data_IF_455311948753
#
_entry.id   IF_455311948753
#
_cell.length_a   1.000
_cell.length_b   1.000
_cell.length_c   1.000
_cell.angle_alpha   90.00
_cell.angle_beta   90.00
_cell.angle_gamma   90.00
#
_symmetry.space_group_name_H-M   'P 1'
#
loop_
_entity.id
_entity.type
_entity.pdbx_description
1 polymer ?
#
# COMPACT_ATOMS: atom_id res chain seq x y z
N UNK A 1 -30.07 10.63 -16.88
CA UNK A 1 -29.17 9.24 -17.17
C UNK A 1 -29.21 8.83 -18.26
N UNK A 2 -28.63 8.20 -18.82
CA UNK A 2 -28.57 7.24 -20.66
C UNK A 2 -28.21 6.03 -19.99
N UNK A 3 -28.86 4.60 -20.14
CA UNK A 3 -28.19 3.26 -20.46
C UNK A 3 -27.31 3.37 -21.12
N UNK A 4 -27.51 3.74 -22.66
CA UNK A 4 -25.92 3.78 -23.42
C UNK A 4 -24.74 4.33 -22.81
N UNK A 5 -24.57 5.42 -21.90
CA UNK A 5 -23.28 5.73 -21.20
C UNK A 5 -23.09 4.91 -20.58
N UNK A 6 -23.83 4.84 -19.57
CA UNK A 6 -23.52 3.66 -18.31
C UNK A 6 -23.00 2.42 -18.99
N UNK A 7 -24.04 1.50 -19.74
CA UNK A 7 -23.34 0.68 -20.22
C UNK A 7 -21.87 0.50 -20.87
N UNK A 8 -21.91 2.20 -21.98
CA UNK A 8 -20.00 1.95 -21.98
C UNK A 8 -19.08 2.01 -21.51
N UNK A 9 -19.17 2.57 -20.33
CA UNK A 9 -18.53 2.98 -19.15
C UNK A 9 -18.21 1.85 -18.26
N UNK A 10 -19.71 0.72 -18.24
CA UNK A 10 -19.15 -0.77 -17.54
C UNK A 10 -18.22 -1.39 -18.50
N UNK A 11 -17.86 -1.30 -19.80
CA UNK A 11 -17.67 -2.23 -21.18
C UNK A 11 -16.05 -1.52 -21.17
N UNK A 12 -15.37 -0.92 -20.59
CA UNK A 12 -14.57 -0.22 -20.63
C UNK A 12 -12.86 -1.04 -19.70
N UNK A 13 -13.85 -1.72 -18.59
CA UNK A 13 -13.01 -2.68 -18.13
C UNK A 13 -11.74 -1.91 -17.64
N UNK A 14 -11.79 -1.08 -16.83
CA UNK A 14 -10.15 -0.39 -16.66
C UNK A 14 -9.93 -1.43 -15.38
N UNK A 15 -8.21 -1.39 -15.05
CA UNK A 15 -7.37 -2.20 -14.76
C UNK A 15 -7.58 -1.56 -12.81
N UNK A 16 -7.63 -0.01 -13.05
CA UNK A 16 -8.15 0.14 -11.49
C UNK A 16 -9.76 0.86 -11.47
N UNK A 17 -9.92 -0.36 -10.44
CA UNK A 17 -11.29 -0.62 -10.04
C UNK A 17 -12.41 1.18 -9.71
N UNK A 18 -11.50 1.95 -8.86
CA UNK A 18 -11.90 3.31 -8.68
C UNK A 18 -11.80 4.22 -9.86
N UNK A 19 -10.93 4.16 -10.77
CA UNK A 19 -11.43 4.36 -12.10
C UNK A 19 -12.62 4.23 -12.56
N UNK A 20 -12.66 2.89 -12.55
CA UNK A 20 -14.12 1.91 -13.40
C UNK A 20 -15.20 2.79 -12.76
N UNK A 21 -15.43 2.95 -11.26
CA UNK A 21 -16.41 3.42 -10.73
C UNK A 21 -16.40 4.91 -10.80
N UNK A 22 -15.84 5.76 -11.18
CA UNK A 22 -15.58 7.41 -11.16
C UNK A 22 -16.54 7.34 -12.62
N UNK A 23 -16.05 6.60 -13.74
CA UNK A 23 -16.44 6.87 -14.88
C UNK A 23 -18.07 5.90 -14.71
N UNK A 24 -18.12 5.14 -14.26
CA UNK A 24 -19.71 4.71 -14.01
C UNK A 24 -20.66 6.17 -13.36
N UNK A 25 -20.25 6.76 -12.83
CA UNK A 25 -20.54 7.65 -11.82
C UNK A 25 -20.98 8.94 -12.91
N UNK A 26 -20.05 9.22 -13.90
CA UNK A 26 -19.94 9.93 -14.53
C UNK A 26 -20.94 9.54 -16.40
N UNK A 27 -20.91 8.62 -16.28
CA UNK A 27 -21.88 7.36 -17.68
C UNK A 27 -23.21 7.83 -16.90
N UNK A 28 -23.51 7.50 -15.62
CA UNK A 28 -24.84 7.73 -14.76
C UNK A 28 -25.48 9.02 -15.23
N UNK A 29 -25.07 9.80 -15.02
CA UNK A 29 -25.31 11.45 -15.37
C UNK A 29 -25.26 11.50 -16.50
N UNK A 30 -24.34 11.17 -17.94
CA UNK A 30 -23.83 11.11 -19.23
C UNK A 30 -25.16 11.60 -19.93
N UNK A 31 -25.97 12.13 -20.60
CA UNK A 31 -26.93 11.75 -22.09
C UNK A 31 -26.00 10.80 -23.12
N UNK A 32 -27.43 10.72 -23.95
CA UNK A 32 -27.10 9.95 -24.65
C UNK A 32 -25.97 9.58 -25.57
N UNK A 33 -24.98 11.51 -25.96
CA UNK A 33 -24.05 11.50 -26.87
C UNK A 33 -23.35 11.26 -26.14
N UNK A 34 -23.22 11.14 -24.64
CA UNK A 34 -21.94 11.08 -23.35
C UNK A 34 -21.61 12.27 -22.88
N UNK A 35 -22.48 13.52 -22.44
CA UNK A 35 -21.84 14.45 -22.11
C UNK A 35 -22.85 14.58 -20.80
N UNK A 36 -22.19 14.64 -19.25
CA UNK A 36 -22.71 14.97 -18.68
C UNK A 36 -22.53 16.26 -18.44
N UNK A 37 -23.24 17.51 -17.76
CA UNK A 37 -23.07 19.02 -17.35
C UNK A 37 -23.29 19.83 -15.86
N UNK A 38 -22.32 20.23 -15.38
CA UNK A 38 -22.79 20.82 -14.38
C UNK A 38 -22.75 19.84 -12.95
N UNK A 39 -21.54 18.62 -13.19
CA UNK A 39 -21.23 17.23 -12.23
C UNK A 39 -20.15 18.16 -11.24
N UNK A 40 -20.86 17.91 -10.28
CA UNK A 40 -19.89 18.29 -8.91
C UNK A 40 -18.94 17.43 -8.50
N UNK A 41 -17.53 17.63 -8.33
CA UNK A 41 -16.48 16.98 -7.83
C UNK A 41 -16.68 16.54 -6.95
N UNK A 42 -17.67 16.88 -5.86
CA UNK A 42 -18.24 16.67 -4.57
C UNK A 42 -19.38 15.21 -4.56
N UNK A 43 -20.30 15.46 -5.30
CA UNK A 43 -20.84 14.68 -5.86
C UNK A 43 -20.28 12.74 -6.04
N UNK A 44 -19.08 13.55 -7.22
CA UNK A 44 -18.34 12.31 -7.36
C UNK A 44 -17.53 11.31 -6.64
N UNK A 45 -16.89 12.58 -5.38
CA UNK A 45 -16.44 11.74 -4.34
C UNK A 45 -17.01 11.00 -3.07
N UNK A 46 -18.46 11.24 -3.43
CA UNK A 46 -19.52 10.88 -2.56
C UNK A 46 -19.64 8.90 -2.93
N UNK A 47 -19.73 9.45 -4.58
CA UNK A 47 -20.09 8.08 -5.12
C UNK A 47 -19.25 7.16 -5.37
N UNK A 48 -17.74 7.63 -5.49
CA UNK A 48 -16.48 6.63 -5.26
C UNK A 48 -16.16 6.61 -3.60
N UNK A 49 -16.66 6.90 -2.82
CA UNK A 49 -16.10 7.23 -1.20
C UNK A 49 -14.97 7.42 -1.54
N UNK A 50 -14.17 8.52 -2.47
CA UNK A 50 -12.80 8.97 -2.31
C UNK A 50 -12.85 10.24 -1.89
N UNK A 51 -11.30 10.77 -1.33
CA UNK A 51 -11.61 12.34 -1.33
C UNK A 51 -11.21 12.63 -2.69
N UNK A 52 -11.93 14.47 -2.71
CA UNK A 52 -11.85 15.19 -3.74
C UNK A 52 -10.60 15.18 -4.48
N UNK A 53 -9.62 14.75 -3.84
CA UNK A 53 -8.20 15.07 -4.39
C UNK A 53 -7.58 13.60 -5.18
N UNK A 54 -8.27 12.43 -4.70
CA UNK A 54 -8.23 11.85 -5.26
C UNK A 54 -8.81 11.31 -6.35
N UNK A 55 -10.36 11.77 -6.38
CA UNK A 55 -10.90 11.95 -7.71
C UNK A 55 -10.65 12.13 -8.66
N UNK A 56 -9.93 13.86 -8.38
CA UNK A 56 -8.81 14.48 -9.50
C UNK A 56 -8.08 13.78 -10.02
N UNK A 57 -6.82 13.19 -9.54
CA UNK A 57 -5.69 12.34 -9.76
C UNK A 57 -6.19 11.18 -10.85
N UNK A 58 -7.55 10.64 -10.75
CA UNK A 58 -7.89 9.80 -11.29
C UNK A 58 -8.81 10.08 -12.42
N UNK A 59 -9.48 11.19 -12.60
CA UNK A 59 -9.83 12.45 -13.88
C UNK A 59 -8.57 12.68 -14.68
N UNK A 60 -7.45 12.86 -14.04
CA UNK A 60 -6.26 12.95 -15.12
C UNK A 60 -6.28 11.88 -16.05
N UNK A 61 -5.97 10.86 -15.40
CA UNK A 61 -5.63 9.39 -16.14
C UNK A 61 -6.24 9.14 -16.28
N UNK A 62 -8.13 9.11 -16.43
CA UNK A 62 -8.85 8.82 -17.69
C UNK A 62 -8.76 9.51 -19.01
N UNK A 63 -8.13 11.02 -18.74
CA UNK A 63 -8.18 12.36 -19.64
C UNK A 63 -7.39 11.51 -20.44
N UNK A 64 -6.01 11.39 -20.06
CA UNK A 64 -4.69 10.86 -20.27
C UNK A 64 -4.96 9.56 -21.02
N UNK A 65 -5.98 8.63 -20.71
CA UNK A 65 -6.36 7.18 -21.31
C UNK A 65 -7.17 7.87 -22.32
N UNK A 66 -7.22 9.01 -22.49
CA UNK A 66 -8.62 9.52 -23.73
C UNK A 66 -9.76 8.87 -23.73
N UNK A 67 -10.08 8.53 -22.73
CA UNK A 67 -11.41 7.77 -22.22
C UNK A 67 -12.69 9.00 -21.78
N UNK A 68 -12.07 10.23 -21.77
CA UNK A 68 -13.08 11.43 -21.49
C UNK A 68 -12.36 12.41 -21.35
N UNK A 69 -12.63 13.21 -21.79
CA UNK A 69 -12.50 15.15 -21.70
C UNK A 69 -13.07 15.72 -20.52
N UNK A 70 -12.72 16.89 -19.71
CA UNK A 70 -13.08 17.40 -19.31
C UNK A 70 -13.03 19.21 -18.93
N UNK A 71 -13.86 20.03 -19.09
CA UNK A 71 -14.09 21.60 -18.69
C UNK A 71 -14.53 21.47 -17.82
N UNK A 72 -13.60 22.73 -16.96
CA UNK A 72 -13.93 23.31 -15.62
C UNK A 72 -14.91 24.49 -16.05
N UNK A 73 -16.27 24.70 -15.03
CA UNK A 73 -16.77 25.87 -15.24
C UNK A 73 -17.17 26.52 -14.12
N UNK A 74 -17.57 27.85 -13.84
CA UNK A 74 -18.28 28.33 -12.55
C UNK A 74 -19.68 28.63 -12.36
N UNK A 75 -19.96 27.86 -11.32
CA UNK A 75 -21.77 27.96 -10.88
C UNK A 75 -21.88 29.76 -10.91
N UNK A 76 -23.38 30.10 -11.11
CA UNK A 76 -23.76 31.17 -10.65
C UNK A 76 -23.01 32.02 -9.47
N UNK A 77 -22.92 30.71 -8.91
CA UNK A 77 -22.90 31.13 -7.12
C UNK A 77 -21.02 31.21 -6.70
N UNK A 78 -20.35 30.84 -7.94
CA UNK A 78 -18.51 30.46 -7.90
C UNK A 78 -18.35 29.58 -7.13
N UNK A 79 -19.11 28.40 -7.82
CA UNK A 79 -18.84 27.11 -7.33
C UNK A 79 -18.31 26.50 -8.32
N UNK A 80 -17.33 25.61 -8.45
CA UNK A 80 -16.77 24.92 -9.88
C UNK A 80 -17.55 23.70 -9.95
N UNK A 81 -17.98 23.90 -10.82
CA UNK A 81 -18.81 22.89 -12.11
C UNK A 81 -18.01 21.60 -12.83
N UNK A 82 -18.28 20.87 -13.39
CA UNK A 82 -17.70 19.84 -14.12
C UNK A 82 -18.08 19.57 -15.72
N UNK A 83 -18.09 19.95 -16.46
CA UNK A 83 -18.98 19.20 -18.01
C UNK A 83 -17.31 17.77 -18.33
N UNK A 84 -18.07 17.03 -18.59
CA UNK A 84 -17.35 15.64 -19.09
C UNK A 84 -17.79 15.56 -20.24
N UNK A 85 -17.39 15.06 -21.27
CA UNK A 85 -17.72 14.47 -22.56
C UNK A 85 -17.10 13.23 -22.61
N UNK A 86 -18.03 11.98 -22.73
CA UNK A 86 -17.10 10.27 -22.41
C UNK A 86 -17.21 10.18 -24.21
N UNK A 87 -15.89 9.73 -24.47
CA UNK A 87 -15.68 9.53 -26.03
C UNK A 87 -16.40 8.16 -26.41
N UNK A 88 -17.73 7.77 -26.56
CA UNK A 88 -18.71 6.75 -26.38
C UNK A 88 -18.17 5.88 -28.02
N UNK A 89 -17.58 6.64 -29.23
CA UNK A 89 -17.38 6.20 -30.45
C UNK A 89 -15.87 5.26 -30.28
N UNK A 90 -15.11 6.14 -29.37
CA UNK A 90 -13.80 5.15 -29.23
C UNK A 90 -13.84 4.35 -27.92
N UNK A 91 -14.27 3.06 -28.30
CA UNK A 91 -14.02 1.91 -27.41
C UNK A 91 -12.80 1.79 -27.41
N UNK A 92 -12.22 2.19 -26.34
CA UNK A 92 -10.23 2.53 -25.79
C UNK A 92 -9.91 1.40 -25.88
N UNK A 93 -9.44 1.29 -27.38
CA UNK A 93 -8.22 0.73 -27.57
C UNK A 93 -7.27 0.82 -26.38
N UNK A 94 -7.46 1.01 -25.10
CA UNK A 94 -6.71 0.14 -24.45
C UNK A 94 -6.23 -1.19 -25.19
N UNK A 95 -5.00 -1.04 -26.09
CA UNK A 95 -3.98 -1.97 -25.69
C UNK A 95 -4.09 -2.80 -24.45
N UNK A 96 -5.24 -4.08 -24.68
CA UNK A 96 -4.81 -4.97 -23.75
C UNK A 96 -3.49 -5.08 -23.73
N UNK A 97 -2.78 -4.51 -22.81
CA UNK A 97 -1.31 -4.67 -22.62
C UNK A 97 -0.96 -5.83 -22.80
N UNK A 98 -0.61 -6.87 -23.77
CA UNK A 98 -0.24 -7.90 -23.78
C UNK A 98 0.69 -8.16 -22.88
N UNK A 99 0.49 -8.42 -21.73
CA UNK A 99 1.43 -8.64 -20.57
C UNK A 99 2.80 -8.93 -21.44
N UNK A 100 3.49 -7.64 -21.18
CA UNK A 100 4.80 -7.30 -22.26
C UNK A 100 5.49 -7.90 -21.33
N UNK A 101 6.26 -9.14 -21.55
CA UNK A 101 7.80 -9.36 -21.12
C UNK A 101 8.25 -8.41 -21.28
N UNK A 102 8.74 -7.43 -20.99
CA UNK A 102 10.21 -6.76 -21.14
C UNK A 102 10.11 -5.87 -19.94
N UNK A 103 11.20 -6.35 -19.56
CA UNK A 103 12.02 -5.58 -18.11
C UNK A 103 11.34 -4.76 -16.84
N UNK A 104 10.58 -6.23 -16.52
CA UNK A 104 10.95 -6.04 -15.08
C UNK A 104 12.43 -6.31 -14.61
N UNK A 105 13.10 -4.92 -14.57
CA UNK A 105 13.68 -5.10 -12.69
C UNK A 105 13.34 -6.33 -12.26
N UNK A 106 13.36 -7.85 -11.90
CA UNK A 106 12.88 -8.94 -11.36
C UNK A 106 12.39 -8.57 -10.12
N UNK A 107 11.42 -8.11 -9.72
CA UNK A 107 10.47 -8.34 -9.04
C UNK A 107 10.05 -9.62 -8.71
N UNK A 108 10.81 -10.51 -7.74
CA UNK A 108 10.74 -12.02 -7.70
C UNK A 108 8.93 -12.11 -7.73
N UNK A 109 8.22 -12.93 -8.76
CA UNK A 109 6.96 -13.78 -8.57
C UNK A 109 6.47 -13.19 -7.44
N UNK A 110 5.46 -13.43 -6.80
CA UNK A 110 4.56 -13.22 -5.54
C UNK A 110 4.75 -15.20 -5.18
N UNK A 111 6.04 -15.48 -4.88
CA UNK A 111 5.74 -16.45 -4.40
C UNK A 111 4.77 -16.75 -3.42
N UNK A 112 3.80 -17.90 -3.32
CA UNK A 112 3.42 -17.96 -2.28
C UNK A 112 3.74 -18.01 -0.69
N UNK A 113 2.93 -17.95 0.40
CA UNK A 113 3.18 -17.59 1.35
C UNK A 113 4.10 -18.49 1.74
N UNK A 114 5.51 -18.09 2.12
CA UNK A 114 6.61 -18.99 2.47
C UNK A 114 6.68 -19.80 3.48
N UNK A 115 6.14 -21.20 3.82
CA UNK A 115 6.36 -21.71 5.05
C UNK A 115 7.32 -22.24 5.89
N UNK A 116 7.46 -21.45 6.71
CA UNK A 116 8.80 -21.96 7.60
C UNK A 116 8.97 -22.56 8.90
N UNK A 117 9.39 -23.70 9.06
CA UNK A 117 9.45 -25.17 9.77
C UNK A 117 9.88 -24.47 11.22
N UNK A 118 9.10 -24.92 12.27
CA UNK A 118 8.91 -24.52 13.53
C UNK A 118 10.17 -24.40 14.38
N UNK A 119 11.14 -23.56 14.38
CA UNK A 119 12.65 -23.16 15.26
C UNK A 119 13.87 -22.46 13.97
N UNK A 120 13.49 -22.66 12.70
CA UNK A 120 13.76 -21.83 11.78
C UNK A 120 14.13 -20.64 12.54
N UNK A 121 15.47 -19.65 11.78
CA UNK A 121 15.74 -18.25 11.79
C UNK A 121 14.37 -17.79 11.15
N UNK A 122 14.08 -18.01 10.29
CA UNK A 122 12.87 -16.77 9.89
C UNK A 122 11.37 -17.44 10.94
N UNK A 123 11.30 -18.53 11.77
CA UNK A 123 10.26 -18.61 12.26
C UNK A 123 9.73 -17.34 13.93
N UNK A 124 11.54 -17.61 14.07
CA UNK A 124 11.79 -16.98 15.18
C UNK A 124 12.42 -15.21 15.07
N UNK A 125 12.26 -15.00 13.62
CA UNK A 125 12.17 -13.63 13.35
C UNK A 125 11.13 -12.79 13.52
N UNK A 126 9.57 -13.69 12.80
CA UNK A 126 8.83 -13.13 12.91
C UNK A 126 8.07 -13.23 14.57
N UNK A 127 8.41 -14.30 15.13
CA UNK A 127 7.81 -14.36 16.21
C UNK A 127 8.20 -13.46 17.07
N UNK A 128 9.69 -12.64 17.08
CA UNK A 128 10.55 -11.39 17.93
C UNK A 128 9.35 -10.05 17.12
N UNK A 129 9.42 -10.39 15.68
CA UNK A 129 8.53 -8.94 15.22
C UNK A 129 6.94 -8.69 16.08
N UNK A 130 6.49 -9.56 15.95
CA UNK A 130 5.34 -9.95 16.84
C UNK A 130 5.46 -9.52 17.58
N UNK A 131 6.68 -9.93 18.71
CA UNK A 131 6.05 -9.83 20.17
C UNK A 131 6.57 -8.26 20.61
N UNK A 132 7.24 -7.57 19.63
CA UNK A 132 7.45 -6.43 19.73
C UNK A 132 6.04 -5.19 19.45
N UNK A 133 5.04 -5.82 18.76
CA UNK A 133 3.59 -5.09 18.08
C UNK A 133 2.85 -5.67 19.43
N UNK A 134 3.39 -6.15 20.95
CA UNK A 134 2.18 -6.67 21.63
C UNK A 134 1.39 -7.68 20.89
N UNK A 135 1.80 -8.80 20.09
CA UNK A 135 0.92 -9.40 19.34
C UNK A 135 0.88 -11.04 20.00
N UNK A 136 1.75 -11.50 20.73
CA UNK A 136 2.22 -12.76 21.24
C UNK A 136 1.35 -13.45 20.97
N UNK A 137 -0.22 -13.25 21.93
CA UNK A 137 -1.20 -14.32 21.45
C UNK A 137 -1.77 -14.44 20.16
N UNK A 138 -1.83 -13.18 19.15
CA UNK A 138 -2.11 -13.55 17.97
C UNK A 138 -1.15 -14.33 16.84
N UNK A 139 -0.03 -13.92 17.27
CA UNK A 139 0.96 -14.77 16.59
C UNK A 139 0.67 -16.26 16.53
N UNK A 140 -0.18 -17.11 17.75
CA UNK A 140 -0.03 -18.16 17.88
C UNK A 140 -1.03 -18.66 17.50
N UNK A 141 -2.08 -17.97 17.40
CA UNK A 141 -3.44 -18.31 16.42
C UNK A 141 -3.64 -18.46 15.18
N UNK A 142 -3.16 -17.15 13.99
CA UNK A 142 -3.10 -16.97 12.90
C UNK A 142 -2.05 -17.34 11.77
N UNK A 143 -0.99 -17.67 12.28
CA UNK A 143 0.27 -17.85 11.98
C UNK A 143 0.80 -19.03 12.33
N UNK A 144 0.94 -19.70 13.25
CA UNK A 144 0.99 -21.30 13.88
C UNK A 144 0.33 -22.39 13.37
N UNK A 145 0.64 -23.06 12.64
CA UNK A 145 -0.39 -24.34 12.01
C UNK A 145 0.57 -25.38 13.01
N UNK A 146 -0.84 -26.38 12.97
CA UNK A 146 -0.83 -27.27 13.80
C UNK A 146 0.80 -28.27 14.03
N UNK A 147 1.03 -28.40 12.86
CA UNK A 147 2.80 -28.85 12.86
C UNK A 147 3.62 -28.05 13.44
N UNK A 148 3.68 -26.61 13.89
CA UNK A 148 4.39 -25.68 14.56
C UNK A 148 4.75 -25.02 13.81
N UNK A 149 4.70 -25.10 12.33
CA UNK A 149 5.18 -24.07 11.18
C UNK A 149 4.48 -22.57 10.95
N UNK A 150 4.98 -21.59 10.32
CA UNK A 150 4.74 -20.42 10.23
C UNK A 150 4.73 -19.75 9.51
N UNK A 151 3.39 -19.44 8.71
CA UNK A 151 3.25 -19.20 6.86
C UNK A 151 3.43 -17.72 6.98
N UNK A 152 4.16 -17.09 6.18
CA UNK A 152 4.53 -15.73 6.10
C UNK A 152 4.58 -14.97 4.72
N UNK A 153 3.88 -14.51 4.18
CA UNK A 153 3.46 -13.58 3.05
C UNK A 153 4.38 -12.75 2.33
N UNK A 154 5.20 -12.07 2.85
CA UNK A 154 6.54 -11.17 2.52
C UNK A 154 7.55 -11.62 2.32
N UNK A 155 9.12 -11.05 2.09
CA UNK A 155 9.82 -11.79 1.76
C UNK A 155 10.06 -11.53 2.52
N UNK A 156 11.73 -12.62 3.16
CA UNK A 156 12.38 -13.31 4.63
C UNK A 156 14.03 -11.75 4.23
N UNK A 157 13.71 -10.91 4.11
CA UNK A 157 15.19 -10.16 3.90
C UNK A 157 16.00 -10.46 5.29
N UNK A 158 17.76 -10.10 5.16
CA UNK A 158 18.80 -10.53 5.68
C UNK A 158 18.53 -9.47 6.94
N UNK A 159 17.82 -8.25 6.63
CA UNK A 159 17.18 -7.24 7.78
C UNK A 159 16.26 -8.20 8.71
N UNK A 160 15.32 -8.98 8.08
CA UNK A 160 14.29 -10.08 9.02
C UNK A 160 15.09 -11.03 10.45
N UNK A 161 15.54 -11.64 9.26
CA UNK A 161 16.64 -12.95 9.66
C UNK A 161 17.06 -12.66 10.31
N UNK A 162 17.79 -11.50 11.47
CA UNK A 162 18.84 -10.98 11.94
C UNK A 162 18.04 -10.73 13.07
N UNK A 163 16.58 -10.62 13.54
CA UNK A 163 15.55 -10.76 14.44
C UNK A 163 15.35 -12.42 14.82
N UNK A 164 16.00 -13.31 14.28
CA UNK A 164 16.07 -15.04 14.17
C UNK A 164 17.47 -15.64 14.96
N UNK A 165 18.23 -14.62 15.25
CA UNK A 165 19.61 -15.67 14.66
C UNK A 165 20.05 -15.33 16.67
N UNK A 166 21.03 -15.99 16.77
CA UNK A 166 21.06 -16.38 18.43
C UNK A 166 21.67 -15.58 19.30
N UNK A 167 21.88 -13.83 18.42
CA UNK A 167 22.37 -12.52 19.25
C UNK A 167 21.12 -12.21 19.43
N UNK A 168 19.76 -12.65 18.75
CA UNK A 168 18.94 -11.76 19.33
C UNK A 168 18.58 -11.69 20.66
N UNK A 169 18.88 -11.11 21.77
CA UNK A 169 18.01 -11.36 23.19
C UNK A 169 16.59 -11.47 23.30
N UNK A 170 16.98 -12.06 24.37
CA UNK A 170 15.39 -12.95 24.62
C UNK A 170 14.52 -11.43 24.95
N UNK A 171 12.92 -11.42 25.39
CA UNK A 171 12.44 -9.75 25.42
C UNK A 171 12.90 -9.53 27.10
N UNK A 172 13.24 -10.31 27.85
CA UNK A 172 13.32 -10.01 29.37
C UNK A 172 14.77 -8.67 29.19
N UNK A 173 15.76 -8.83 28.39
CA UNK A 173 17.01 -8.28 27.81
C UNK A 173 16.92 -7.15 26.60
N UNK A 174 15.10 -6.80 26.25
CA UNK A 174 14.93 -5.43 25.51
C UNK A 174 15.52 -4.25 26.04
N UNK A 175 15.86 -3.57 25.45
CA UNK A 175 16.28 -2.06 25.43
C UNK A 175 15.06 -1.11 25.57
N UNK A 176 15.08 -0.02 26.19
CA UNK A 176 14.23 0.99 25.83
C UNK A 176 14.47 1.93 24.97
N UNK A 177 13.68 2.15 24.21
CA UNK A 177 13.65 3.14 23.08
C UNK A 177 13.67 4.63 23.46
N UNK A 178 14.62 5.81 22.88
CA UNK A 178 14.39 6.78 22.55
C UNK A 178 13.16 6.92 21.30
N UNK A 179 12.83 8.31 21.26
CA UNK A 179 12.06 8.68 20.59
C UNK A 179 12.67 8.73 19.26
N UNK A 180 13.77 8.50 18.82
CA UNK A 180 14.43 8.46 17.77
C UNK A 180 14.55 7.03 16.96
N UNK A 181 14.66 6.28 17.70
CA UNK A 181 14.88 4.82 17.91
C UNK A 181 13.67 4.07 17.97
N UNK A 182 12.61 4.52 18.49
CA UNK A 182 11.42 4.21 18.58
C UNK A 182 10.38 4.70 17.25
N UNK A 183 11.09 5.83 16.21
CA UNK A 183 10.70 6.28 15.05
C UNK A 183 11.15 4.98 13.65
N UNK A 184 12.28 4.74 14.15
CA UNK A 184 13.66 3.69 13.18
C UNK A 184 12.20 2.62 13.18
N UNK A 185 12.49 2.03 14.36
CA UNK A 185 11.53 0.76 14.64
C UNK A 185 10.04 1.05 13.96
N UNK A 186 9.31 1.72 13.98
CA UNK A 186 7.85 1.98 13.28
C UNK A 186 8.16 1.67 11.84
N UNK A 187 9.00 2.43 11.25
CA UNK A 187 9.26 2.79 9.95
C UNK A 187 9.54 1.45 9.05
N UNK A 188 10.53 0.60 9.88
CA UNK A 188 10.66 -0.48 9.56
C UNK A 188 9.35 -1.63 10.13
N UNK A 189 8.83 -1.40 11.01
CA UNK A 189 7.55 -2.15 11.46
C UNK A 189 6.47 -1.88 10.09
N UNK A 190 5.81 -0.82 9.80
CA UNK A 190 5.34 -0.33 8.69
C UNK A 190 5.59 -0.93 7.22
N UNK A 191 6.85 -1.52 7.02
CA UNK A 191 7.56 -2.18 5.76
C UNK A 191 6.77 -3.60 5.48
N UNK A 192 6.76 -3.47 6.75
CA UNK A 192 6.45 -5.28 6.90
C UNK A 192 5.04 -5.88 6.91
N UNK A 193 4.47 -4.87 8.42
CA UNK A 193 2.87 -5.36 8.45
C UNK A 193 2.30 -3.96 7.39
N UNK A 194 1.19 -4.73 6.94
CA UNK A 194 -0.06 -4.01 6.65
C UNK A 194 -0.66 -3.20 7.47
N UNK A 195 -1.45 -2.06 6.37
CA UNK A 195 -1.76 -0.52 7.28
C UNK A 195 -3.20 -1.08 8.29
N UNK A 196 -2.82 -1.08 9.09
CA UNK A 196 -4.13 -1.12 9.97
C UNK A 196 -3.75 -2.45 10.74
N UNK A 197 -2.36 -3.08 10.79
CA UNK A 197 -2.45 -4.10 11.44
C UNK A 197 -1.74 -4.00 12.97
N UNK A 198 -0.74 -2.88 12.37
CA UNK A 198 -0.10 -2.21 13.72
C UNK A 198 -0.93 -1.11 14.83
N UNK A 199 -1.39 -2.27 15.58
CA UNK A 199 -2.45 -1.57 16.87
C UNK A 199 -2.01 -0.21 17.41
N UNK A 200 -0.63 -0.79 17.82
CA UNK A 200 -0.13 0.07 18.51
C UNK A 200 1.16 0.71 18.25
N UNK A 201 1.76 1.83 18.13
CA UNK A 201 2.75 2.70 17.95
C UNK A 201 3.69 2.59 18.83
N UNK A 202 5.05 2.37 17.97
CA UNK A 202 6.08 2.22 19.00
C UNK A 202 6.78 3.86 19.38
N UNK A 203 6.27 3.99 20.71
CA UNK A 203 6.89 5.56 21.17
C UNK A 203 7.90 5.26 22.06
N UNK A 204 8.59 6.54 22.68
CA UNK A 204 9.65 6.70 23.50
C UNK A 204 9.28 5.67 24.85
N UNK A 205 10.27 4.88 25.25
CA UNK A 205 9.84 3.97 26.18
C UNK A 205 9.57 2.49 25.86
N UNK A 206 9.55 2.38 24.97
CA UNK A 206 8.90 0.70 24.23
C UNK A 206 10.05 -0.15 24.26
N UNK A 207 10.13 -0.94 23.90
CA UNK A 207 11.17 -1.89 23.92
C UNK A 207 11.39 -3.18 22.56
N UNK A 208 12.59 -2.98 22.61
CA UNK A 208 12.94 -3.71 21.29
C UNK A 208 14.24 -4.19 21.51
N UNK A 209 14.66 -5.47 20.74
CA UNK A 209 16.11 -6.40 20.80
C UNK A 209 17.14 -5.11 21.07
N UNK A 210 17.15 -4.39 19.97
CA UNK A 210 18.50 -3.64 20.33
C UNK A 210 18.01 -1.98 19.89
N UNK A 211 18.83 -0.84 20.35
CA UNK A 211 18.48 0.22 20.63
C UNK A 211 18.08 1.02 18.47
N UNK A 212 18.62 0.29 17.75
CA UNK A 212 18.71 0.46 16.18
C UNK A 212 17.90 -1.03 15.72
N UNK A 213 16.70 -0.89 14.44
CA UNK A 213 16.50 -1.88 13.81
C UNK A 213 17.75 -2.47 13.02
N UNK A 214 18.31 -3.82 12.53
CA UNK A 214 19.21 -4.01 12.43
C UNK A 214 19.04 -3.49 10.68
N UNK A 215 19.88 -3.71 10.25
CA UNK A 215 20.71 -2.82 8.67
C UNK A 215 19.78 -3.63 7.49
N UNK A 216 19.92 -3.44 6.22
CA UNK A 216 19.23 -4.37 5.37
C UNK A 216 20.10 -5.45 5.16
N UNK A 217 21.27 -5.29 5.17
CA UNK A 217 22.42 -6.37 5.08
C UNK A 217 22.31 -7.28 6.55
N UNK A 218 21.54 -6.90 7.38
CA UNK A 218 21.19 -7.54 8.77
C UNK A 218 22.40 -7.66 9.38
N UNK A 219 23.20 -6.11 9.77
CA UNK A 219 24.53 -5.94 10.85
C UNK A 219 23.37 -5.23 12.03
N UNK A 220 23.11 -5.75 13.02
CA UNK A 220 22.96 -5.35 14.32
C UNK A 220 23.97 -4.32 15.23
N UNK A 221 23.30 -3.57 15.75
CA UNK A 221 23.69 -2.46 16.19
C UNK A 221 23.68 -3.00 18.06
N UNK A 222 25.13 -3.04 18.90
CA UNK A 222 25.20 -3.15 20.08
C UNK A 222 24.68 -1.51 21.26
N UNK A 223 24.04 -1.53 22.43
CA UNK A 223 23.86 -1.00 23.14
C UNK A 223 25.24 0.32 23.34
N UNK A 224 24.45 1.20 22.94
CA UNK A 224 25.89 1.96 22.63
C UNK A 224 26.29 2.65 21.80
N UNK A 225 25.95 1.75 20.49
CA UNK A 225 26.52 1.98 18.92
C UNK A 225 25.82 3.35 18.62
N UNK A 226 26.50 4.51 17.78
CA UNK A 226 26.16 5.77 16.93
C UNK A 226 24.64 5.48 16.41
N UNK A 227 24.09 6.37 15.90
CA UNK A 227 23.24 6.33 14.52
C UNK A 227 23.34 5.77 13.85
N UNK A 228 22.90 5.07 12.94
CA UNK A 228 23.13 4.36 11.36
C UNK A 228 23.58 6.22 11.12
N UNK A 229 24.35 6.25 10.17
CA UNK A 229 24.48 7.65 9.61
C UNK A 229 23.14 7.01 7.95
N UNK A 230 22.63 7.52 7.94
CA UNK A 230 21.04 6.75 7.07
C UNK A 230 22.09 7.72 5.57
N UNK A 231 22.25 6.23 4.97
CA UNK A 231 23.08 6.59 3.63
C UNK A 231 22.46 7.12 2.51
N UNK A 232 22.82 7.53 1.49
CA UNK A 232 22.13 8.22 0.61
C UNK A 232 21.26 7.04 0.01
N UNK A 233 21.71 5.77 0.34
CA UNK A 233 21.57 4.48 -0.96
C UNK A 233 19.91 3.91 0.24
N UNK A 234 19.82 4.36 1.64
CA UNK A 234 18.49 4.56 2.63
C UNK A 234 17.13 5.52 1.94
N UNK A 235 17.77 6.75 1.59
CA UNK A 235 16.61 7.16 1.05
C UNK A 235 16.00 6.68 -0.46
N UNK A 236 16.61 6.30 -1.19
CA UNK A 236 16.44 5.90 -2.85
C UNK A 236 15.53 4.53 -2.73
N UNK A 237 15.44 3.68 -2.06
CA UNK A 237 14.66 2.33 -1.91
C UNK A 237 13.28 2.86 -0.75
N UNK A 238 13.38 4.05 0.17
CA UNK A 238 12.00 4.35 0.45
C UNK A 238 11.03 4.97 -0.03
N UNK A 239 11.28 5.76 -1.67
CA UNK A 239 10.09 5.90 -2.26
C UNK A 239 9.57 4.57 -3.59
#
# INVERSE_FOLDING_TARGET
>A
MSAKALNWAQDQRLANPLQQIILQAIGDWADPKGIARGCDLTYLADAARLAPASVRKHLTELREANTLDLVEKFNEDGGKVYDFTLHLGDAVALRRVPLSKDEKKEKPQPQGPASYPAGSIEAKAIRVLHDMCGRSSAFFKIFRKADGSVTWSKDMTPQLAALGTPECPPAERWVRLNRQQAGAWEDLMRHYFEQGVLRQKLQEGSLAPWPWPPSLDGKTYPVGAEPPLMTDDDYQNFN
#
